data_IF_195325135876
#
_entry.id   IF_195325135876
#
_cell.length_a   1.000
_cell.length_b   1.000
_cell.length_c   1.000
_cell.angle_alpha   90.00
_cell.angle_beta   90.00
_cell.angle_gamma   90.00
#
_symmetry.space_group_name_H-M   'P 1'
#
loop_
_entity.id
_entity.type
_entity.pdbx_description
1 polymer ?
#
# COMPACT_ATOMS: atom_id res chain seq x y z
N UNK A 1 -32.18 -54.32 -41.65
CA UNK A 1 -32.70 -52.96 -40.45
C UNK A 1 -31.40 -52.75 -39.75
N UNK A 2 -31.57 -51.33 -39.93
CA UNK A 2 -30.30 -50.38 -39.95
C UNK A 2 -29.13 -50.51 -39.21
N UNK A 3 -27.69 -50.70 -39.32
CA UNK A 3 -26.37 -50.52 -38.89
C UNK A 3 -26.44 -48.68 -39.21
N UNK A 4 -26.93 -48.05 -38.55
CA UNK A 4 -26.70 -46.57 -38.79
C UNK A 4 -26.26 -45.93 -37.11
N UNK A 5 -24.83 -46.79 -37.09
CA UNK A 5 -24.44 -45.43 -36.25
C UNK A 5 -23.02 -44.78 -36.64
N UNK A 6 -23.00 -43.92 -36.93
CA UNK A 6 -22.10 -42.85 -37.70
C UNK A 6 -20.55 -43.53 -37.13
N UNK A 7 -19.74 -43.74 -38.42
CA UNK A 7 -18.44 -43.95 -37.94
C UNK A 7 -18.15 -42.05 -38.19
N UNK A 8 -17.75 -41.96 -36.45
CA UNK A 8 -17.25 -40.55 -36.00
C UNK A 8 -16.07 -40.24 -36.83
N UNK A 9 -16.48 -39.25 -37.80
CA UNK A 9 -14.55 -39.37 -38.54
C UNK A 9 -14.30 -38.29 -37.33
N UNK A 10 -13.13 -39.16 -36.16
CA UNK A 10 -12.25 -38.31 -35.46
C UNK A 10 -11.48 -37.46 -36.50
N UNK A 11 -11.66 -36.12 -36.60
CA UNK A 11 -10.57 -35.18 -36.92
C UNK A 11 -9.55 -34.85 -36.19
N UNK A 12 -8.54 -35.52 -36.00
CA UNK A 12 -7.59 -35.72 -35.08
C UNK A 12 -6.86 -34.66 -35.68
N UNK A 13 -7.12 -33.42 -36.19
CA UNK A 13 -6.29 -32.47 -37.19
C UNK A 13 -5.68 -31.46 -35.29
N UNK A 14 -4.55 -32.21 -35.61
CA UNK A 14 -3.72 -31.53 -34.33
C UNK A 14 -3.08 -30.10 -35.35
N UNK A 15 -2.71 -29.17 -33.74
CA UNK A 15 -2.73 -27.66 -34.06
C UNK A 15 -1.04 -27.76 -34.88
N UNK A 16 -1.15 -26.95 -36.04
CA UNK A 16 0.13 -26.90 -36.49
C UNK A 16 1.35 -26.07 -35.95
N UNK A 17 2.48 -26.62 -36.16
CA UNK A 17 3.16 -25.85 -34.79
C UNK A 17 3.61 -24.34 -35.61
N UNK A 18 3.35 -24.03 -37.15
CA UNK A 18 3.39 -22.74 -37.36
C UNK A 18 2.03 -21.82 -37.00
N UNK A 19 1.08 -22.35 -36.75
CA UNK A 19 -0.24 -22.03 -35.80
C UNK A 19 -0.13 -21.50 -34.34
N UNK A 20 0.87 -22.38 -33.74
CA UNK A 20 1.06 -21.59 -32.29
C UNK A 20 2.23 -20.49 -32.38
N UNK A 21 3.19 -20.69 -33.15
CA UNK A 21 4.12 -19.65 -33.57
C UNK A 21 3.64 -18.70 -33.94
N UNK A 22 2.75 -18.74 -34.95
CA UNK A 22 2.15 -17.07 -35.33
C UNK A 22 1.32 -16.34 -33.91
N UNK A 23 0.48 -17.28 -33.39
CA UNK A 23 -0.41 -16.93 -32.10
C UNK A 23 0.83 -16.00 -31.03
N UNK A 24 2.12 -17.07 -30.37
CA UNK A 24 2.85 -16.30 -29.43
C UNK A 24 3.77 -15.28 -29.81
N UNK A 25 3.91 -15.32 -31.37
CA UNK A 25 4.45 -14.02 -31.95
C UNK A 25 3.68 -12.65 -31.88
N UNK A 26 2.01 -12.85 -32.13
CA UNK A 26 1.45 -11.78 -32.13
C UNK A 26 1.21 -11.19 -30.38
N UNK A 27 0.97 -12.68 -29.53
CA UNK A 27 1.12 -12.20 -27.99
C UNK A 27 2.41 -11.51 -27.65
N UNK A 28 3.40 -11.28 -28.19
CA UNK A 28 4.54 -11.23 -27.29
C UNK A 28 4.73 -9.83 -27.83
N UNK A 29 4.08 -9.52 -29.17
CA UNK A 29 4.13 -8.14 -29.50
C UNK A 29 3.50 -7.52 -28.87
N UNK A 30 1.87 -7.62 -28.07
CA UNK A 30 0.96 -6.58 -27.68
C UNK A 30 1.47 -6.84 -26.45
N UNK A 31 2.15 -7.72 -25.56
CA UNK A 31 2.69 -7.85 -24.63
C UNK A 31 3.89 -6.63 -24.08
N UNK A 32 4.77 -6.91 -24.97
CA UNK A 32 6.04 -5.88 -25.49
C UNK A 32 4.99 -4.65 -25.16
N UNK A 33 4.08 -4.11 -25.96
CA UNK A 33 3.40 -2.92 -25.74
C UNK A 33 2.71 -2.35 -24.88
N UNK A 34 2.00 -3.22 -24.22
CA UNK A 34 1.18 -3.23 -23.45
C UNK A 34 1.58 -3.08 -21.46
N UNK A 35 2.64 -4.53 -21.64
CA UNK A 35 3.21 -4.42 -20.05
C UNK A 35 3.73 -3.14 -19.52
N UNK A 36 4.40 -2.30 -20.19
CA UNK A 36 4.81 -1.48 -19.34
C UNK A 36 3.98 0.19 -19.01
N UNK A 37 2.71 -0.15 -19.15
CA UNK A 37 1.82 0.53 -19.35
C UNK A 37 0.77 0.38 -17.99
N UNK A 38 0.73 -1.43 -18.17
CA UNK A 38 -0.21 -1.82 -16.85
C UNK A 38 0.63 -1.90 -15.63
N UNK A 39 1.78 -2.22 -15.82
CA UNK A 39 2.81 -2.15 -14.18
C UNK A 39 2.65 -0.22 -14.02
N UNK A 40 3.00 0.75 -14.72
CA UNK A 40 2.69 1.60 -14.32
C UNK A 40 1.17 1.74 -13.72
N UNK A 41 0.19 1.50 -14.04
CA UNK A 41 -1.30 1.73 -13.95
C UNK A 41 -1.33 1.08 -12.14
N UNK A 42 -0.66 -0.04 -12.61
CA UNK A 42 -0.41 -0.76 -11.05
C UNK A 42 0.52 -0.07 -9.96
N UNK A 43 1.24 0.48 -10.28
CA UNK A 43 2.23 1.37 -8.96
C UNK A 43 1.36 2.82 -9.09
N UNK A 44 0.58 3.37 -9.54
CA UNK A 44 -0.54 4.50 -9.51
C UNK A 44 -1.98 3.82 -8.89
N UNK A 45 -1.82 2.73 -9.00
CA UNK A 45 -3.07 2.27 -8.29
C UNK A 45 -2.54 1.77 -6.99
N UNK A 46 -1.59 1.20 -6.54
CA UNK A 46 -1.13 1.25 -4.97
C UNK A 46 -0.47 2.95 -4.36
N UNK A 47 -0.06 3.65 -5.19
CA UNK A 47 -0.28 4.81 -4.43
C UNK A 47 -1.17 5.83 -4.20
N UNK A 48 -2.56 5.79 -5.08
CA UNK A 48 -3.62 5.98 -4.75
C UNK A 48 -4.21 5.38 -3.51
N UNK A 49 -4.02 3.82 -3.16
CA UNK A 49 -4.22 2.92 -2.02
C UNK A 49 -3.81 3.93 -0.81
N UNK A 50 -2.75 4.16 -0.82
CA UNK A 50 -2.05 4.70 0.38
C UNK A 50 -2.72 5.71 0.51
N UNK A 51 -2.68 6.59 -0.22
CA UNK A 51 -3.27 8.23 -0.35
C UNK A 51 -4.71 7.87 0.95
N UNK A 52 -5.48 7.04 0.04
CA UNK A 52 -6.87 7.04 0.91
C UNK A 52 -6.67 6.43 2.36
N UNK A 53 -5.35 5.35 2.48
CA UNK A 53 -5.09 5.00 4.09
C UNK A 53 -5.13 5.89 4.70
N UNK A 54 -4.00 6.98 4.20
CA UNK A 54 -3.46 8.55 5.04
C UNK A 54 -4.72 9.33 5.02
N UNK A 55 -5.46 9.13 4.27
CA UNK A 55 -6.85 10.35 4.35
C UNK A 55 -7.83 9.37 6.04
N UNK A 56 -8.33 8.33 5.56
CA UNK A 56 -8.93 7.72 7.19
C UNK A 56 -8.14 7.83 8.26
N UNK A 57 -6.56 7.49 8.44
CA UNK A 57 -5.84 7.98 9.68
C UNK A 57 -5.69 9.41 9.78
N UNK A 58 -6.04 10.19 9.20
CA UNK A 58 -6.12 11.55 9.36
C UNK A 58 -7.67 11.81 10.21
N UNK A 59 -8.52 11.45 9.09
CA UNK A 59 -10.15 11.23 9.67
C UNK A 59 -10.06 10.87 11.43
N UNK A 60 -9.30 9.57 11.68
CA UNK A 60 -9.19 9.33 12.82
C UNK A 60 -8.31 10.33 14.35
N UNK A 61 -7.51 10.64 13.30
CA UNK A 61 -6.91 11.81 14.36
C UNK A 61 -7.39 12.40 14.72
N UNK A 62 -8.25 13.61 13.51
CA UNK A 62 -9.51 14.44 13.92
C UNK A 62 -10.50 14.39 14.62
N UNK A 63 -11.24 12.57 15.08
CA UNK A 63 -12.23 12.42 15.76
C UNK A 63 -11.28 12.03 17.66
N UNK A 64 -9.88 11.73 17.95
CA UNK A 64 -9.78 11.24 19.00
C UNK A 64 -9.37 12.92 19.23
N UNK A 65 -9.21 13.77 18.52
CA UNK A 65 -8.78 15.69 18.62
C UNK A 65 -10.27 16.04 19.21
N UNK A 66 -11.10 15.62 18.86
CA UNK A 66 -12.47 16.43 18.90
C UNK A 66 -12.82 16.04 19.95
N UNK A 67 -12.73 14.87 20.64
CA UNK A 67 -13.29 14.15 21.60
C UNK A 67 -12.48 14.46 23.19
N UNK A 68 -10.86 14.49 22.97
CA UNK A 68 -10.05 15.55 23.62
C UNK A 68 -10.32 16.70 24.26
N UNK A 69 -10.87 17.40 23.28
CA UNK A 69 -11.17 18.70 23.21
C UNK A 69 -12.72 18.53 23.89
N UNK A 70 -13.39 18.02 23.70
CA UNK A 70 -14.75 17.75 24.43
C UNK A 70 -14.83 17.67 25.95
N UNK A 71 -13.39 16.53 26.48
CA UNK A 71 -12.83 16.18 27.92
C UNK A 71 -12.66 17.44 28.59
N UNK A 72 -12.23 18.04 28.17
CA UNK A 72 -11.32 19.10 28.45
C UNK A 72 -9.64 19.14 28.75
N UNK A 73 -9.44 18.15 28.11
CA UNK A 73 -7.84 17.14 28.91
C UNK A 73 -7.10 18.98 28.81
N UNK A 74 -6.27 19.00 29.77
CA UNK A 74 -5.45 20.42 29.61
C UNK A 74 -4.23 19.63 28.88
N UNK A 75 -3.27 20.17 28.22
CA UNK A 75 -2.05 19.51 27.97
C UNK A 75 -2.29 18.16 26.94
N UNK A 76 -3.06 18.00 26.20
CA UNK A 76 -2.85 17.44 25.25
C UNK A 76 -3.00 18.02 23.73
N UNK A 77 -1.94 17.09 22.97
CA UNK A 77 -1.75 17.14 22.07
C UNK A 77 -1.49 15.95 21.18
N UNK A 78 -1.94 16.15 19.66
CA UNK A 78 -2.02 14.97 18.61
C UNK A 78 -1.15 13.75 18.45
N UNK A 79 0.38 14.70 18.47
CA UNK A 79 1.48 13.54 18.79
C UNK A 79 1.83 12.61 19.93
N UNK A 80 0.69 12.63 20.29
CA UNK A 80 1.37 11.71 21.74
C UNK A 80 -0.18 10.84 21.46
N UNK A 81 -0.53 10.54 20.67
CA UNK A 81 -1.83 9.94 20.12
C UNK A 81 -0.93 8.20 19.53
N UNK A 82 -0.98 7.03 20.64
CA UNK A 82 -0.23 5.72 20.05
C UNK A 82 -1.24 5.31 18.59
N UNK A 83 0.02 4.26 18.23
CA UNK A 83 -0.82 3.82 16.99
C UNK A 83 -1.99 2.30 18.01
N UNK A 84 -1.89 2.00 19.06
CA UNK A 84 -2.73 1.26 19.39
C UNK A 84 -4.45 2.12 19.13
N UNK A 85 -4.28 3.48 20.20
CA UNK A 85 -5.36 4.30 20.28
C UNK A 85 -5.84 4.69 18.92
N UNK A 86 -4.74 4.80 17.65
CA UNK A 86 -4.79 4.87 16.17
C UNK A 86 -6.43 4.07 15.85
N UNK A 87 -5.57 2.28 15.99
CA UNK A 87 -6.24 1.62 15.74
C UNK A 87 -7.75 0.86 15.94
N UNK A 88 -8.08 1.42 17.32
CA UNK A 88 -9.45 1.69 17.55
C UNK A 88 -10.69 2.30 16.53
N UNK A 89 -10.18 3.27 15.73
CA UNK A 89 -11.00 4.05 14.77
C UNK A 89 -10.75 3.76 13.55
N UNK A 90 -9.63 2.54 13.23
CA UNK A 90 -9.86 1.81 12.13
C UNK A 90 -10.93 0.89 11.90
N UNK A 91 -11.16 0.75 11.16
CA UNK A 91 -12.41 -0.54 10.93
C UNK A 91 -11.23 -1.81 10.86
N UNK A 92 -11.58 -2.96 10.74
CA UNK A 92 -10.53 -4.00 10.56
C UNK A 92 -10.34 -4.52 8.82
N UNK A 93 -11.09 -3.72 7.80
CA UNK A 93 -10.60 -3.59 6.43
C UNK A 93 -9.46 -3.02 5.84
N UNK A 94 -9.06 -1.64 6.92
CA UNK A 94 -7.72 -1.08 6.38
C UNK A 94 -6.57 -1.18 7.21
N UNK A 95 -6.31 -2.75 7.46
CA UNK A 95 -4.83 -3.13 8.62
C UNK A 95 -3.91 -2.56 7.59
N UNK A 96 -3.51 -1.63 7.97
CA UNK A 96 -1.87 -1.44 7.54
C UNK A 96 -0.74 -1.52 8.53
N UNK A 97 -0.39 -2.27 7.89
CA UNK A 97 0.93 -3.09 8.74
C UNK A 97 2.20 -2.09 9.06
N UNK A 98 2.27 -2.12 10.19
CA UNK A 98 3.43 -1.38 10.80
C UNK A 98 4.41 -2.38 11.27
N UNK A 99 5.59 -2.26 11.17
CA UNK A 99 6.55 -2.91 11.87
C UNK A 99 6.79 -2.54 13.45
N UNK A 100 6.62 -1.19 13.75
CA UNK A 100 6.26 -0.73 15.02
C UNK A 100 5.58 -1.16 16.10
N UNK A 101 5.72 -1.02 17.47
CA UNK A 101 4.22 -1.46 18.23
C UNK A 101 3.34 -0.34 18.48
N UNK A 102 2.35 -0.99 19.11
CA UNK A 102 1.35 -0.34 19.20
C UNK A 102 1.43 0.70 20.19
N UNK A 103 2.38 0.85 21.16
CA UNK A 103 3.04 2.35 21.67
C UNK A 103 3.56 3.29 21.09
N UNK A 104 4.00 2.90 19.93
CA UNK A 104 4.43 4.27 18.88
C UNK A 104 3.75 4.85 18.89
N UNK A 105 4.36 6.45 19.43
CA UNK A 105 3.11 7.65 18.84
C UNK A 105 3.26 7.81 17.45
N UNK A 106 2.29 8.94 17.24
CA UNK A 106 1.94 9.30 15.56
C UNK A 106 3.21 9.92 15.29
N UNK A 107 3.99 10.93 16.23
CA UNK A 107 5.03 11.44 16.17
C UNK A 107 6.38 10.62 15.01
N UNK A 108 6.42 9.15 15.77
CA UNK A 108 7.01 8.31 15.05
C UNK A 108 6.86 7.52 14.13
N UNK A 109 5.76 7.41 14.04
CA UNK A 109 4.88 6.21 13.34
C UNK A 109 5.44 6.59 11.79
N UNK A 110 5.63 5.47 11.12
CA UNK A 110 5.93 4.72 10.05
C UNK A 110 5.01 4.03 9.21
N UNK A 111 4.15 3.93 8.11
CA UNK A 111 3.53 3.41 8.15
C UNK A 111 4.18 2.36 6.19
N UNK A 112 3.72 1.53 6.49
CA UNK A 112 4.52 0.45 5.45
C UNK A 112 2.74 0.05 4.33
N UNK A 113 2.49 0.99 3.73
CA UNK A 113 1.21 0.76 2.67
C UNK A 113 1.76 -0.47 1.55
N UNK A 114 0.81 -0.39 0.34
CA UNK A 114 0.92 -1.26 -0.78
C UNK A 114 1.93 -0.64 -1.43
N UNK A 115 2.67 0.92 -1.85
CA UNK A 115 3.34 1.34 -2.80
C UNK A 115 4.76 0.54 -2.10
N UNK A 116 5.60 0.46 -3.31
CA UNK A 116 6.92 0.36 -2.37
C UNK A 116 7.95 0.75 -2.13
N UNK A 117 7.49 2.52 -2.91
CA UNK A 117 8.03 3.78 -3.43
C UNK A 117 7.85 4.88 -2.37
N UNK A 118 6.51 4.30 -1.35
CA UNK A 118 6.38 5.38 -0.70
C UNK A 118 6.14 4.83 0.51
N UNK A 119 6.24 5.43 1.67
CA UNK A 119 5.34 5.12 3.09
C UNK A 119 4.57 6.02 3.72
N UNK A 120 4.03 5.84 4.69
CA UNK A 120 2.54 6.76 5.46
C UNK A 120 3.50 7.51 6.57
N UNK A 121 3.84 8.89 6.42
CA UNK A 121 4.37 9.26 7.76
C UNK A 121 3.45 10.46 8.13
N UNK A 122 3.25 10.63 9.51
CA UNK A 122 2.77 11.88 10.42
C UNK A 122 3.53 13.45 10.19
N UNK A 123 3.07 14.31 9.61
CA UNK A 123 4.07 15.18 10.03
C UNK A 123 3.47 16.28 11.09
N UNK A 124 4.53 16.77 11.98
CA UNK A 124 4.18 17.81 13.07
C UNK A 124 3.04 18.85 12.25
N UNK A 125 2.30 19.48 12.97
CA UNK A 125 1.66 20.80 13.14
C UNK A 125 2.95 22.08 12.15
N UNK A 126 2.03 22.88 11.61
CA UNK A 126 3.02 23.51 11.00
C UNK A 126 4.36 23.50 10.73
N UNK A 127 4.70 22.71 9.94
CA UNK A 127 6.18 21.98 9.55
C UNK A 127 6.02 21.40 7.98
N UNK A 128 7.16 21.80 7.57
CA UNK A 128 7.17 21.38 6.22
C UNK A 128 6.17 21.72 5.22
N UNK A 129 5.65 20.60 4.81
CA UNK A 129 4.48 20.17 3.80
C UNK A 129 2.67 20.63 4.68
N UNK A 130 2.97 20.29 6.36
CA UNK A 130 1.97 20.29 6.70
C UNK A 130 1.61 21.84 7.06
N UNK A 131 0.46 21.95 6.95
CA UNK A 131 -0.61 23.38 6.94
C UNK A 131 -1.27 23.27 8.18
N UNK A 132 -1.37 22.28 9.16
CA UNK A 132 -2.59 22.19 9.33
C UNK A 132 -2.38 22.54 11.44
N UNK A 133 -2.64 22.82 12.39
CA UNK A 133 -2.77 22.55 13.37
C UNK A 133 -2.26 21.49 14.23
N UNK A 134 -2.80 20.23 13.62
CA UNK A 134 -2.16 18.73 14.08
C UNK A 134 -1.84 18.16 13.35
N UNK A 135 -0.99 16.58 14.06
CA UNK A 135 -0.46 15.73 12.94
C UNK A 135 -1.74 15.55 11.77
N UNK A 136 -0.34 15.42 10.66
CA UNK A 136 -1.36 14.89 9.52
C UNK A 136 -0.36 13.42 8.66
N UNK A 137 -1.34 12.50 8.81
CA UNK A 137 -0.32 11.51 7.64
C UNK A 137 -0.57 12.13 6.40
N UNK A 138 0.73 11.82 5.79
CA UNK A 138 1.05 12.31 4.21
C UNK A 138 1.73 10.77 3.52
N UNK A 139 1.94 10.60 2.54
CA UNK A 139 2.36 9.67 1.76
C UNK A 139 3.08 10.34 0.82
N UNK A 140 4.78 10.00 2.05
CA UNK A 140 6.22 10.73 0.73
C UNK A 140 7.13 9.20 0.38
N UNK A 141 8.09 9.42 -0.21
CA UNK A 141 8.91 9.03 -1.06
C UNK A 141 9.91 8.35 -0.47
N UNK A 142 10.06 7.07 0.09
CA UNK A 142 10.60 6.44 0.64
C UNK A 142 12.16 6.35 -0.29
N UNK A 143 13.02 7.42 0.54
CA UNK A 143 14.32 7.68 0.59
C UNK A 143 15.01 6.16 0.10
N UNK A 144 15.35 5.77 -0.49
CA UNK A 144 15.83 3.87 -0.79
C UNK A 144 17.56 4.69 -0.34
N UNK A 145 17.65 4.78 1.02
CA UNK A 145 19.01 5.67 1.07
C UNK A 145 19.23 4.74 2.67
N UNK A 146 18.74 4.36 3.41
CA UNK A 146 19.84 3.27 4.68
C UNK A 146 19.67 2.23 4.40
N UNK A 147 20.12 0.92 3.75
CA UNK A 147 19.82 -0.52 4.53
C UNK A 147 20.50 0.02 6.16
N UNK A 148 19.71 -1.61 6.77
CA UNK A 148 19.49 -1.16 8.02
C UNK A 148 21.02 -2.69 7.73
N UNK A 149 22.14 -1.76 8.05
CA UNK A 149 23.34 -2.44 8.22
C UNK A 149 23.76 -3.47 10.07
N UNK A 150 22.99 -4.27 10.33
CA UNK A 150 22.86 -4.56 11.80
C UNK A 150 24.37 -5.22 12.04
N UNK A 151 25.14 -3.88 12.66
CA UNK A 151 26.02 -4.12 13.36
C UNK A 151 27.20 -3.06 13.27
N UNK A 152 26.85 -2.25 14.80
CA UNK A 152 28.26 -1.74 15.29
C UNK A 152 27.40 -1.93 16.78
N UNK A 153 27.66 -2.74 18.08
CA UNK A 153 27.44 -2.93 19.58
C UNK A 153 28.53 -1.85 19.55
N UNK A 154 28.56 -1.04 19.41
CA UNK A 154 29.74 0.12 20.39
C UNK A 154 29.85 0.40 21.72
N UNK A 155 30.38 -0.91 22.64
CA UNK A 155 30.59 -0.60 23.94
C UNK A 155 31.89 0.55 24.00
N UNK A 156 32.15 0.84 25.04
CA UNK A 156 33.11 1.56 25.74
C UNK A 156 32.97 3.05 25.33
N UNK A 157 33.32 3.72 26.56
CA UNK A 157 33.45 3.74 28.08
C UNK A 157 33.12 4.71 28.97
#
# INVERSE_FOLDING_TARGET
MLNFFCRTLKDDKGFTLIEVLVVVAIIGILVALAAPRVIKRIDDARLAADEATAKILNDAILSIELEAHKQNKENWHTGMITWGELMEFLDDTNVVSTDQGEGTTVSELTLHGKSKKHVIKALAPNSGDNKSEVYKFFVIEQEEGTGNDPGEGGTGD
#
